data_IF_364364473427
#
_entry.id   IF_364364473427
#
_cell.length_a   1.000
_cell.length_b   1.000
_cell.length_c   1.000
_cell.angle_alpha   90.00
_cell.angle_beta   90.00
_cell.angle_gamma   90.00
#
_symmetry.space_group_name_H-M   'P 1'
#
loop_
_entity.id
_entity.type
_entity.pdbx_description
1 polymer ?
#
# COMPACT_ATOMS: atom_id res chain seq x y z
N UNK A 1 7.64 -12.84 -9.88
CA UNK A 1 7.23 -12.26 -9.01
C UNK A 1 6.55 -10.72 -9.45
N UNK A 2 5.74 -10.09 -8.54
CA UNK A 2 5.20 -9.41 -9.64
C UNK A 2 4.80 -7.95 -7.80
N UNK A 3 4.68 -7.12 -8.57
CA UNK A 3 4.40 -5.46 -7.49
C UNK A 3 2.69 -5.34 -7.43
N UNK A 4 1.98 -5.77 -6.67
CA UNK A 4 0.61 -4.86 -6.16
C UNK A 4 0.60 -3.80 -5.61
N UNK A 5 0.41 -2.52 -5.99
CA UNK A 5 0.75 -1.17 -5.37
C UNK A 5 -0.47 -0.48 -5.44
N UNK A 6 -1.23 -0.17 -3.88
CA UNK A 6 -2.18 0.96 -3.40
C UNK A 6 -1.47 1.89 -3.51
N UNK A 7 -1.72 3.23 -4.46
CA UNK A 7 -1.81 4.43 -4.38
C UNK A 7 -2.62 5.30 -4.14
N UNK A 8 -2.86 6.41 -2.71
CA UNK A 8 -3.55 7.44 -2.21
C UNK A 8 -3.32 8.53 -3.04
N UNK A 9 -4.25 8.84 -3.66
CA UNK A 9 -3.94 10.28 -4.41
C UNK A 9 -4.26 11.55 -3.52
N UNK A 10 -2.94 12.27 -3.45
CA UNK A 10 -2.81 13.62 -2.64
C UNK A 10 -3.89 14.43 -2.88
N UNK A 11 -5.42 14.74 -1.98
CA UNK A 11 -6.22 15.58 -2.83
C UNK A 11 -6.13 16.67 -1.40
N UNK A 12 -6.65 17.76 -1.92
CA UNK A 12 -6.53 18.96 -1.02
C UNK A 12 -7.56 18.86 0.50
N UNK A 13 -6.95 18.88 1.51
CA UNK A 13 -7.42 18.42 2.78
C UNK A 13 -7.22 17.18 3.02
N UNK A 14 -6.38 16.22 2.17
CA UNK A 14 -6.08 14.72 2.32
C UNK A 14 -5.81 14.78 3.65
N UNK A 15 -5.75 13.59 4.62
CA UNK A 15 -4.91 13.21 5.91
C UNK A 15 -5.02 11.57 5.69
N UNK A 16 -3.67 11.20 6.20
CA UNK A 16 -3.58 10.25 6.02
C UNK A 16 -2.40 9.57 7.29
N UNK A 17 -2.82 8.94 8.20
CA UNK A 17 -2.33 8.70 9.41
C UNK A 17 -0.72 7.62 8.65
N UNK A 18 0.31 7.91 8.67
CA UNK A 18 1.16 7.24 8.53
C UNK A 18 1.65 6.29 9.56
N UNK A 19 1.47 6.98 10.82
CA UNK A 19 2.04 6.10 12.01
C UNK A 19 0.93 4.74 12.22
N UNK A 20 -0.16 4.92 12.21
CA UNK A 20 -1.04 3.93 11.96
C UNK A 20 -1.06 2.65 10.75
N UNK A 21 -1.08 3.45 9.32
CA UNK A 21 -0.64 2.82 8.56
C UNK A 21 0.94 1.76 8.77
N UNK A 22 1.62 2.66 8.66
CA UNK A 22 2.88 1.64 8.59
C UNK A 22 2.77 0.36 10.53
N UNK A 23 2.10 0.56 11.31
CA UNK A 23 2.13 -0.11 12.51
C UNK A 23 1.01 -0.65 12.74
N UNK A 24 0.11 -0.39 12.23
CA UNK A 24 -1.19 -1.41 12.13
C UNK A 24 -1.97 -1.84 10.78
N UNK A 25 -2.45 -1.39 10.09
CA UNK A 25 -2.49 -1.66 8.86
C UNK A 25 -1.73 -2.96 8.18
N UNK A 26 -0.35 -1.94 7.42
CA UNK A 26 0.49 -3.01 6.74
C UNK A 26 0.49 -4.52 7.39
N UNK A 27 1.10 -4.66 9.21
CA UNK A 27 0.93 -5.74 9.76
C UNK A 27 -0.32 -6.51 9.28
N UNK A 28 -1.27 -6.19 9.73
CA UNK A 28 -2.70 -6.81 9.42
C UNK A 28 -2.64 -7.56 7.64
N UNK A 29 -2.28 -6.58 7.28
CA UNK A 29 -2.33 -7.30 5.66
C UNK A 29 -1.59 -8.19 5.33
N UNK A 30 -0.27 -7.98 5.62
CA UNK A 30 0.70 -8.96 5.43
C UNK A 30 0.10 -10.30 6.34
N UNK A 31 -0.38 -10.31 7.68
CA UNK A 31 -0.71 -11.16 8.16
C UNK A 31 -1.79 -12.10 7.46
N UNK A 32 -2.86 -11.58 7.00
CA UNK A 32 -4.29 -11.58 5.98
C UNK A 32 -3.62 -12.20 4.99
N UNK A 33 -2.55 -11.93 4.16
CA UNK A 33 -1.45 -12.74 2.88
C UNK A 33 -0.87 -13.55 3.29
N UNK A 34 -0.40 -13.66 4.48
CA UNK A 34 0.15 -14.89 5.21
C UNK A 34 1.28 -15.15 3.99
N UNK A 35 1.40 -15.91 3.48
CA UNK A 35 2.88 -16.57 2.57
C UNK A 35 2.53 -16.27 0.99
N UNK A 36 2.03 -15.58 0.70
CA UNK A 36 1.68 -14.73 -0.63
C UNK A 36 2.37 -13.51 -0.88
N UNK A 37 2.28 -13.16 0.65
CA UNK A 37 3.07 -11.52 0.48
C UNK A 37 4.21 -12.08 0.96
N UNK A 38 5.73 -11.78 -0.29
CA UNK A 38 6.75 -11.76 0.32
C UNK A 38 7.67 -10.41 0.96
N UNK A 39 7.08 -9.49 0.90
CA UNK A 39 7.86 -8.48 1.31
C UNK A 39 6.63 -7.37 1.35
N UNK A 40 6.92 -6.13 2.06
CA UNK A 40 6.01 -5.04 1.85
C UNK A 40 6.85 -3.98 1.51
N UNK A 41 6.61 -2.67 1.05
CA UNK A 41 6.81 -1.55 1.20
C UNK A 41 6.21 -0.07 1.40
N UNK A 42 6.53 0.95 1.98
CA UNK A 42 5.24 1.84 2.38
C UNK A 42 6.28 3.07 1.72
N UNK A 43 5.75 4.26 1.29
CA UNK A 43 6.45 5.46 0.54
C UNK A 43 5.23 6.62 0.85
N UNK A 44 5.42 7.65 1.93
CA UNK A 44 5.00 8.98 2.08
C UNK A 44 5.08 10.11 1.10
N UNK A 45 4.17 10.51 0.50
CA UNK A 45 4.58 11.40 -0.01
C UNK A 45 5.01 12.72 0.48
N UNK A 46 6.32 12.79 -0.32
CA UNK A 46 6.90 14.25 0.45
C UNK A 46 6.69 16.07 -0.48
N UNK A 47 6.82 15.51 -1.69
CA UNK A 47 6.88 16.54 -2.81
C UNK A 47 6.23 16.38 -4.35
N UNK A 48 6.33 17.06 -5.01
CA UNK A 48 5.62 16.51 -6.60
C UNK A 48 7.43 16.84 -7.25
N UNK A 49 7.39 17.00 -8.43
CA UNK A 49 8.15 16.92 -9.40
C UNK A 49 9.00 18.46 -9.57
N UNK A 50 7.65 19.76 -9.38
CA UNK A 50 8.19 20.86 -9.84
C UNK A 50 8.43 21.67 -8.18
N UNK A 51 8.86 22.68 -8.01
CA UNK A 51 9.69 23.41 -6.61
C UNK A 51 8.14 23.93 -6.35
N UNK A 52 7.97 23.72 -4.91
CA UNK A 52 6.45 23.81 -4.40
C UNK A 52 5.33 23.55 -4.63
N UNK A 53 5.27 21.78 -5.38
CA UNK A 53 4.20 21.45 -6.14
C UNK A 53 4.01 20.15 -4.34
N UNK A 54 2.73 19.46 -3.94
CA UNK A 54 2.33 18.54 -3.52
C UNK A 54 2.74 17.36 -4.23
N UNK A 55 3.27 16.77 -3.80
CA UNK A 55 3.05 14.67 -4.18
C UNK A 55 1.85 14.18 -4.67
N UNK A 56 1.83 13.64 -5.80
CA UNK A 56 0.80 12.75 -6.36
C UNK A 56 0.00 12.25 -5.50
N UNK A 57 0.73 11.15 -4.97
CA UNK A 57 0.13 10.45 -3.94
C UNK A 57 0.70 11.00 -2.71
N UNK A 58 -0.23 10.68 -1.93
CA UNK A 58 0.16 10.96 0.08
C UNK A 58 0.96 9.79 0.91
N UNK A 59 0.02 8.85 -0.28
CA UNK A 59 0.66 7.64 1.11
C UNK A 59 0.80 6.02 -0.40
N UNK A 60 1.54 5.27 -0.68
CA UNK A 60 1.55 4.30 -1.09
C UNK A 60 1.88 2.98 -0.47
N UNK A 61 1.30 2.35 -0.62
CA UNK A 61 1.67 0.55 -0.21
C UNK A 61 2.31 -0.48 -1.24
N UNK A 62 2.95 -1.12 -0.99
CA UNK A 62 3.32 -2.26 -1.77
C UNK A 62 3.07 -3.48 -1.49
N UNK A 63 3.14 -4.80 -2.13
CA UNK A 63 2.83 -5.88 -2.17
C UNK A 63 3.60 -6.85 -3.07
N UNK A 64 4.63 -7.41 -2.16
CA UNK A 64 5.30 -8.62 -3.20
C UNK A 64 4.86 -10.04 -3.48
N UNK A 65 4.51 -10.27 -4.32
CA UNK A 65 3.86 -11.68 -4.21
C UNK A 65 4.67 -12.13 -5.77
N UNK A 66 4.42 -13.82 -5.68
CA UNK A 66 5.62 -14.54 -6.69
C UNK A 66 4.44 -14.17 -8.20
N UNK A 67 3.34 -14.38 -8.27
CA UNK A 67 2.18 -14.52 -9.17
C UNK A 67 1.03 -13.51 -8.97
N UNK A 68 0.16 -12.59 -9.81
CA UNK A 68 -1.09 -12.58 -9.44
C UNK A 68 -2.00 -13.59 -9.12
N UNK A 69 -2.11 -14.88 -9.80
CA UNK A 69 -3.07 -16.28 -9.25
C UNK A 69 -3.03 -16.10 -7.85
N UNK A 70 -1.64 -16.13 -7.04
CA UNK A 70 -1.16 -15.97 -5.76
C UNK A 70 -1.49 -15.03 -4.96
N UNK A 71 -1.76 -13.96 -5.77
CA UNK A 71 -2.18 -12.77 -4.73
C UNK A 71 -3.77 -12.93 -4.48
N UNK A 72 -4.28 -13.05 -6.00
CA UNK A 72 -5.67 -12.77 -5.77
C UNK A 72 -6.32 -13.85 -4.93
N UNK A 73 -5.73 -14.90 -4.48
CA UNK A 73 -6.40 -16.45 -3.84
C UNK A 73 -6.09 -16.42 -2.19
N UNK A 74 -5.22 -15.36 -2.21
CA UNK A 74 -4.81 -14.85 -0.89
C UNK A 74 -6.01 -13.68 -0.25
N UNK A 75 -5.64 -12.85 -1.70
CA UNK A 75 -7.19 -11.64 -1.08
C UNK A 75 -8.09 -11.72 -1.04
N UNK A 76 -8.52 -12.18 -2.05
CA UNK A 76 -10.22 -12.74 -2.39
C UNK A 76 -10.94 -13.34 -0.92
N UNK A 77 -10.25 -13.99 0.12
CA UNK A 77 -11.49 -14.03 1.01
C UNK A 77 -11.27 -12.80 2.10
N UNK A 78 -10.88 -11.37 1.59
CA UNK A 78 -10.66 -10.34 2.70
C UNK A 78 -11.80 -9.31 2.12
N UNK A 79 -12.14 -9.67 0.72
CA UNK A 79 -12.54 -8.33 -0.11
C UNK A 79 -13.71 -7.46 0.44
N UNK A 80 -14.60 -8.25 1.66
CA UNK A 80 -15.65 -7.43 2.31
C UNK A 80 -15.72 -7.65 3.85
N UNK A 81 -14.25 -7.92 4.32
CA UNK A 81 -14.08 -7.71 5.69
C UNK A 81 -13.55 -6.31 6.63
#
# INVERSE_FOLDING_TARGET
>A
MIKVSVLYPNRPRAKFDMKYYCEKHMPMVQQKLGAACKRVAVEQGIAGGAPGTAAAFIAMGHLYCDSAEAFQAAFAPHVQA
#
